data_IF_966687885466
#
_entry.id   IF_966687885466
#
_cell.length_a   1.000
_cell.length_b   1.000
_cell.length_c   1.000
_cell.angle_alpha   90.00
_cell.angle_beta   90.00
_cell.angle_gamma   90.00
#
_symmetry.space_group_name_H-M   'P 1'
#
loop_
_entity.id
_entity.type
_entity.pdbx_description
1 polymer ?
#
# COMPACT_ATOMS: atom_id res chain seq x y z
N UNK A 1 -26.08 12.86 66.70
CA UNK A 1 -25.77 13.07 65.31
C UNK A 1 -24.47 12.56 64.94
N UNK A 2 -24.71 11.27 64.18
CA UNK A 2 -23.46 10.82 63.53
C UNK A 2 -22.75 10.81 62.11
N UNK A 3 -21.87 11.37 61.90
CA UNK A 3 -22.24 11.91 60.31
C UNK A 3 -21.79 10.73 59.08
N UNK A 4 -22.29 10.49 58.29
CA UNK A 4 -21.86 9.65 57.23
C UNK A 4 -20.62 9.66 56.58
N UNK A 5 -19.83 8.69 56.36
CA UNK A 5 -18.46 8.38 55.89
C UNK A 5 -18.91 7.48 55.05
N UNK A 6 -19.09 7.92 53.37
CA UNK A 6 -19.19 6.69 52.25
C UNK A 6 -18.24 6.74 52.23
N UNK A 7 -17.21 5.59 51.63
CA UNK A 7 -16.22 5.13 51.25
C UNK A 7 -15.96 5.16 49.20
N UNK A 8 -15.37 6.44 48.94
CA UNK A 8 -15.21 6.41 47.62
C UNK A 8 -14.56 5.26 46.86
N UNK A 9 -15.67 4.81 45.67
CA UNK A 9 -15.34 4.07 44.77
C UNK A 9 -13.87 4.38 44.33
N UNK A 10 -12.51 3.82 44.53
CA UNK A 10 -11.17 4.08 43.68
C UNK A 10 -11.22 3.01 42.39
N UNK A 11 -10.96 3.59 41.77
CA UNK A 11 -10.94 3.41 39.95
C UNK A 11 -9.61 2.35 39.95
N UNK A 12 -9.47 1.21 39.35
CA UNK A 12 -8.14 0.77 39.27
C UNK A 12 -7.37 1.23 37.94
N UNK A 13 -5.88 2.30 38.60
CA UNK A 13 -5.25 2.77 37.45
C UNK A 13 -5.33 1.26 35.85
N UNK A 14 -5.87 1.89 35.18
CA UNK A 14 -5.32 1.01 33.67
C UNK A 14 -4.38 0.72 33.51
N UNK A 15 -3.19 -0.30 33.73
CA UNK A 15 -2.03 -0.80 33.26
C UNK A 15 -2.24 -0.49 32.03
N UNK A 16 -0.74 -0.25 31.51
CA UNK A 16 -0.76 0.23 30.35
C UNK A 16 -0.47 -1.59 29.35
N UNK A 17 -1.50 -1.27 28.98
CA UNK A 17 -1.85 -2.85 27.85
C UNK A 17 -0.19 -2.83 26.90
N UNK A 18 0.57 -3.90 27.46
CA UNK A 18 1.68 -3.94 26.18
C UNK A 18 1.32 -4.63 25.36
N UNK A 19 1.34 -4.18 24.14
CA UNK A 19 0.87 -3.82 22.87
C UNK A 19 1.75 -5.14 22.63
N UNK A 20 1.13 -6.61 22.85
CA UNK A 20 1.67 -7.56 22.54
C UNK A 20 3.23 -7.33 20.79
N UNK A 21 4.30 -7.59 21.03
CA UNK A 21 5.08 -7.35 19.95
C UNK A 21 4.26 -8.27 18.95
N UNK A 22 3.67 -7.86 17.52
CA UNK A 22 2.90 -8.49 16.58
C UNK A 22 4.04 -8.65 16.19
N UNK A 23 4.51 -9.92 16.17
CA UNK A 23 5.64 -10.64 15.83
C UNK A 23 5.36 -10.57 14.23
N UNK A 24 6.57 -9.76 13.50
CA UNK A 24 6.31 -9.02 12.30
C UNK A 24 7.03 -10.42 11.53
N UNK A 25 6.30 -10.90 10.93
CA UNK A 25 6.21 -12.70 10.04
C UNK A 25 7.51 -11.07 9.05
N UNK A 26 8.77 -11.69 8.52
CA UNK A 26 9.19 -10.93 7.43
C UNK A 26 8.55 -11.33 6.29
N UNK A 27 7.89 -10.26 6.37
CA UNK A 27 7.22 -10.06 4.79
C UNK A 27 8.74 -10.65 3.98
N UNK A 28 8.14 -10.95 2.53
CA UNK A 28 8.98 -11.38 1.70
C UNK A 28 9.16 -9.65 1.00
N UNK A 29 10.74 -9.25 1.26
CA UNK A 29 10.75 -8.09 0.79
C UNK A 29 10.99 -8.05 -0.89
N UNK A 30 10.43 -8.70 -1.34
CA UNK A 30 10.83 -8.93 -2.69
C UNK A 30 9.63 -9.42 -3.42
N UNK A 31 8.18 -8.82 -2.60
CA UNK A 31 7.01 -9.06 -3.38
C UNK A 31 6.62 -7.50 -3.21
N UNK A 32 6.44 -6.83 -4.62
CA UNK A 32 6.12 -5.54 -4.39
C UNK A 32 4.57 -5.84 -5.39
N UNK A 33 3.83 -4.54 -4.68
CA UNK A 33 2.55 -4.09 -5.93
C UNK A 33 2.94 -3.37 -7.09
N UNK A 34 1.71 -3.11 -7.78
CA UNK A 34 2.55 -2.61 -8.92
C UNK A 34 2.31 -1.15 -8.61
N UNK A 35 1.80 -0.88 -7.81
CA UNK A 35 2.52 0.94 -7.25
C UNK A 35 3.62 0.84 -6.61
N UNK A 36 4.31 -0.17 -6.26
CA UNK A 36 5.57 0.09 -5.40
C UNK A 36 6.16 -0.05 -6.18
N UNK A 37 6.15 -1.19 -7.59
CA UNK A 37 6.83 -0.92 -8.54
C UNK A 37 7.13 0.15 -9.75
N UNK A 38 5.69 0.76 -9.93
CA UNK A 38 5.59 1.81 -10.77
C UNK A 38 6.14 3.35 -9.80
N UNK A 39 6.07 3.44 -8.59
CA UNK A 39 6.87 4.52 -7.70
C UNK A 39 8.22 4.43 -7.89
N UNK A 40 9.02 3.24 -8.14
CA UNK A 40 10.48 3.12 -8.07
C UNK A 40 10.65 3.18 -9.63
N UNK A 41 9.82 3.47 -10.69
CA UNK A 41 10.39 3.65 -12.22
C UNK A 41 10.05 5.04 -12.02
N UNK A 42 8.91 5.39 -11.93
CA UNK A 42 8.59 6.66 -12.03
C UNK A 42 9.85 7.75 -11.03
N UNK A 43 10.46 7.05 -9.91
CA UNK A 43 11.93 7.54 -9.05
C UNK A 43 12.96 7.82 -10.19
N UNK A 44 13.07 6.71 -11.14
CA UNK A 44 14.27 6.80 -12.10
C UNK A 44 13.88 7.56 -13.38
N UNK A 45 12.59 7.68 -13.37
CA UNK A 45 12.19 8.47 -14.86
C UNK A 45 12.37 9.95 -14.84
N UNK A 46 12.15 10.39 -13.27
CA UNK A 46 12.17 11.65 -12.90
C UNK A 46 13.86 12.00 -13.03
N UNK A 47 14.57 10.92 -13.03
CA UNK A 47 16.00 11.77 -13.15
C UNK A 47 16.50 11.61 -14.32
N UNK A 48 15.97 11.52 -14.96
CA UNK A 48 16.21 11.32 -16.61
C UNK A 48 16.44 12.25 -17.89
N UNK A 49 15.98 13.73 -16.83
CA UNK A 49 15.30 14.99 -17.46
C UNK A 49 14.46 15.29 -18.17
N UNK A 50 13.65 13.69 -18.57
CA UNK A 50 12.13 13.92 -19.30
C UNK A 50 11.44 15.26 -19.61
N UNK A 51 10.40 15.45 -20.06
CA UNK A 51 9.59 16.79 -20.15
C UNK A 51 8.45 16.42 -19.22
N UNK A 52 8.10 17.41 -18.47
CA UNK A 52 7.20 17.20 -17.45
C UNK A 52 5.74 16.09 -17.98
N UNK A 53 5.22 16.86 -19.81
CA UNK A 53 4.06 15.88 -20.22
C UNK A 53 4.68 14.43 -20.17
N UNK A 54 5.58 14.23 -20.97
CA UNK A 54 6.14 12.39 -20.54
C UNK A 54 6.06 11.88 -19.64
N UNK A 55 6.44 12.70 -18.45
CA UNK A 55 6.42 11.86 -16.85
C UNK A 55 4.58 12.19 -16.49
N UNK A 56 4.07 12.75 -17.22
CA UNK A 56 2.42 12.78 -16.66
C UNK A 56 1.89 11.63 -17.91
N UNK A 57 2.24 11.81 -19.02
CA UNK A 57 2.22 10.45 -19.55
C UNK A 57 2.58 9.03 -19.21
N UNK A 58 3.49 8.80 -18.58
CA UNK A 58 3.18 7.82 -17.65
C UNK A 58 2.48 7.31 -16.76
N UNK A 59 2.46 8.19 -16.08
CA UNK A 59 1.22 8.49 -15.04
C UNK A 59 -0.34 7.88 -15.82
N UNK A 60 -0.91 8.08 -16.67
CA UNK A 60 -1.57 8.21 -17.82
C UNK A 60 -1.76 6.44 -17.72
N UNK A 61 -0.51 6.13 -18.95
CA UNK A 61 -0.27 4.57 -19.19
C UNK A 61 -0.54 3.72 -17.39
N UNK A 62 -0.10 4.19 -16.84
CA UNK A 62 -0.05 3.18 -15.42
C UNK A 62 -1.19 2.78 -14.80
N UNK A 63 -1.93 4.03 -14.93
CA UNK A 63 -3.32 3.90 -14.66
C UNK A 63 -4.75 2.83 -15.23
N UNK A 64 -4.31 3.05 -16.61
CA UNK A 64 -4.87 1.96 -17.58
C UNK A 64 -4.42 0.38 -17.20
N UNK A 65 -2.95 0.33 -17.10
CA UNK A 65 -2.67 -0.87 -17.05
C UNK A 65 -3.26 -1.31 -15.60
N UNK A 66 -2.97 -0.60 -14.77
CA UNK A 66 -3.83 -1.00 -13.15
C UNK A 66 -5.43 -1.28 -13.52
N UNK A 67 -5.80 -0.52 -14.02
CA UNK A 67 -7.48 -0.63 -14.07
C UNK A 67 -7.84 -1.81 -14.61
N UNK A 68 -6.79 -2.43 -15.61
CA UNK A 68 -6.59 -3.91 -16.44
C UNK A 68 -6.41 -4.92 -15.98
N UNK A 69 -5.67 -4.47 -14.69
CA UNK A 69 -4.50 -5.81 -14.47
C UNK A 69 -5.34 -5.86 -12.85
N UNK A 70 -5.98 -4.99 -11.92
CA UNK A 70 -6.76 -4.86 -10.76
C UNK A 70 -5.37 -3.92 -9.79
N UNK A 71 -5.99 -4.18 -8.54
CA UNK A 71 -5.35 -3.17 -7.46
C UNK A 71 -4.50 -3.73 -6.78
N UNK A 72 -4.99 -5.39 -6.46
CA UNK A 72 -4.42 -6.46 -5.78
C UNK A 72 -2.92 -7.06 -6.74
N UNK A 73 -2.87 -6.67 -7.41
CA UNK A 73 -1.94 -7.51 -8.28
C UNK A 73 0.10 -6.89 -7.79
N UNK A 74 0.47 -7.94 -7.71
CA UNK A 74 1.29 -8.10 -7.68
C UNK A 74 2.62 -8.54 -8.59
N UNK A 75 4.25 -8.54 -8.53
CA UNK A 75 5.14 -9.05 -9.19
C UNK A 75 5.04 -10.37 -9.82
N UNK A 76 4.55 -11.20 -8.49
CA UNK A 76 4.80 -12.35 -8.37
C UNK A 76 3.53 -13.14 -9.35
N UNK A 77 2.43 -12.31 -9.28
CA UNK A 77 1.26 -12.34 -10.26
C UNK A 77 0.66 -11.83 -11.53
N UNK A 78 1.93 -11.06 -12.33
CA UNK A 78 2.04 -10.43 -13.06
C UNK A 78 2.65 -11.70 -14.34
N UNK A 79 2.22 -12.25 -15.54
CA UNK A 79 2.65 -13.38 -16.32
C UNK A 79 2.60 -12.29 -17.65
N UNK A 80 3.59 -12.81 -18.56
CA UNK A 80 3.31 -12.13 -19.82
C UNK A 80 2.11 -12.13 -21.17
N UNK A 81 1.34 -13.50 -20.48
CA UNK A 81 -0.24 -13.45 -20.97
C UNK A 81 -1.03 -12.30 -20.29
N UNK A 82 -0.72 -11.75 -19.22
CA UNK A 82 -1.32 -10.51 -18.80
C UNK A 82 -1.23 -9.10 -19.69
N UNK A 83 0.06 -8.96 -20.05
CA UNK A 83 0.49 -8.03 -21.05
C UNK A 83 -0.04 -8.27 -22.73
N UNK A 84 0.14 -9.33 -22.88
CA UNK A 84 -1.05 -9.77 -24.16
C UNK A 84 -2.15 -9.77 -23.75
N UNK A 85 -3.00 -9.88 -23.16
CA UNK A 85 -4.71 -9.22 -22.65
C UNK A 85 -4.79 -7.55 -22.55
N UNK A 86 -3.52 -7.34 -21.66
CA UNK A 86 -3.68 -5.61 -21.83
C UNK A 86 -3.58 -5.04 -23.20
N UNK A 87 -2.64 -5.30 -23.94
CA UNK A 87 -2.27 -4.97 -25.67
C UNK A 87 -4.04 -5.53 -26.61
N UNK A 88 -4.22 -6.55 -26.06
CA UNK A 88 -5.66 -6.88 -26.96
C UNK A 88 -6.68 -5.67 -26.39
N UNK A 89 -7.06 -5.28 -25.04
CA UNK A 89 -8.11 -4.87 -24.17
C UNK A 89 -7.84 -3.03 -25.38
N UNK A 90 -6.55 -2.63 -24.97
CA UNK A 90 -6.23 -1.31 -25.26
C UNK A 90 -6.03 -0.75 -26.93
N UNK A 91 -6.18 -2.07 -27.87
CA UNK A 91 -6.77 -2.71 -29.36
C UNK A 91 -8.25 -2.25 -30.12
N UNK A 92 -9.25 -2.98 -29.19
CA UNK A 92 -10.70 -2.23 -28.87
C UNK A 92 -10.96 -1.14 -28.40
#
# INVERSE_FOLDING_TARGET
MQSKVIPKKVKPKLGKIREGSKTKTKANSNILTLDQMFNKFMTAKKTEGLAPRTLDEYYNNYAYLKGFLGEETTNENVAAEDFQGYVGYMLH
#
